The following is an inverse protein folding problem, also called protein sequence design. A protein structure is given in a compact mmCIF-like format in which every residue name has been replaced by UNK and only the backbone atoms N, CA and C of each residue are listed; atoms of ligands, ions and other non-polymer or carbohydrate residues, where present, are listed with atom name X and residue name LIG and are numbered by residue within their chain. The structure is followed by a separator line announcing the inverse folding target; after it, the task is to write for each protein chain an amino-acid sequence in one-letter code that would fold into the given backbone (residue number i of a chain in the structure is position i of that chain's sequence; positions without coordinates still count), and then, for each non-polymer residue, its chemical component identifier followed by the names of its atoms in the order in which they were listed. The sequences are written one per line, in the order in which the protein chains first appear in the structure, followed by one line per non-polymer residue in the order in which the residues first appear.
data_IF_605685337542
#
_entry.id   IF_605685337542
#
_cell.length_a   1.000
_cell.length_b   1.000
_cell.length_c   1.000
_cell.angle_alpha   90.00
_cell.angle_beta   90.00
_cell.angle_gamma   90.00
#
_symmetry.space_group_name_H-M   'P 1'
#
loop_
_entity.id
_entity.type
_entity.pdbx_description
1 polymer ?
#
# COMPACT_ATOMS: atom_id res chain seq x y z
N UNK A 1 -13.64 21.71 9.29
CA UNK A 1 -14.80 20.43 9.01
C UNK A 1 -14.05 18.96 8.30
N UNK A 2 -14.34 18.33 9.22
CA UNK A 2 -13.82 17.11 8.59
C UNK A 2 -14.60 16.50 7.08
N UNK A 3 -13.85 16.80 5.84
CA UNK A 3 -14.26 16.23 4.94
C UNK A 3 -15.30 14.81 4.91
N UNK A 4 -16.12 14.50 4.42
CA UNK A 4 -16.60 13.15 4.41
C UNK A 4 -15.57 11.97 3.79
N UNK A 5 -15.82 10.98 4.49
CA UNK A 5 -15.11 9.99 3.88
C UNK A 5 -14.64 9.60 2.88
N UNK A 6 -16.19 9.85 1.96
CA UNK A 6 -16.27 9.17 0.59
C UNK A 6 -15.23 10.08 -0.55
N UNK A 7 -15.46 11.72 0.18
CA UNK A 7 -15.06 12.84 -0.51
C UNK A 7 -12.79 12.59 -0.14
N UNK A 8 -12.61 12.23 0.68
CA UNK A 8 -11.56 11.51 1.44
C UNK A 8 -11.21 10.45 0.10
N UNK A 9 -11.85 9.86 -0.17
CA UNK A 9 -11.42 8.51 -1.08
C UNK A 9 -11.98 9.06 -2.30
N UNK A 10 -12.79 10.00 -3.26
CA UNK A 10 -12.19 10.66 -4.11
C UNK A 10 -11.39 11.50 -4.59
N UNK A 11 -10.50 11.94 -3.27
CA UNK A 11 -9.60 12.88 -3.82
C UNK A 11 -8.47 12.52 -3.26
N UNK A 12 -8.60 10.93 -3.38
CA UNK A 12 -7.19 10.17 -3.10
C UNK A 12 -5.82 10.67 -3.87
N UNK A 13 -5.31 10.65 -2.99
CA UNK A 13 -3.57 11.41 -3.32
C UNK A 13 -2.63 9.94 -3.34
N UNK A 14 -2.56 9.49 -4.75
CA UNK A 14 -2.20 8.82 -5.94
C UNK A 14 -1.36 9.78 -7.42
N UNK A 15 -1.45 10.56 -7.42
CA UNK A 15 -0.39 10.87 -8.59
C UNK A 15 0.59 12.32 -7.79
N UNK A 16 1.46 12.36 -8.61
CA UNK A 16 2.94 12.91 -8.20
C UNK A 16 2.16 13.99 -8.02
N UNK A 17 1.47 14.82 -8.81
CA UNK A 17 1.08 16.63 -8.73
C UNK A 17 0.25 16.90 -7.69
N UNK A 18 -0.57 15.31 -7.02
CA UNK A 18 -1.49 15.19 -5.86
C UNK A 18 -0.60 15.44 -4.45
N UNK A 19 0.48 14.72 -4.58
CA UNK A 19 1.36 14.35 -3.56
C UNK A 19 2.12 15.71 -3.47
N UNK A 20 2.56 16.50 -4.11
CA UNK A 20 3.64 17.85 -4.35
C UNK A 20 2.93 18.64 -3.20
N UNK A 21 1.55 18.64 -3.25
CA UNK A 21 0.60 19.73 -2.78
C UNK A 21 1.56 19.46 -1.41
N UNK A 22 1.30 18.09 -0.39
CA UNK A 22 1.59 17.73 0.75
C UNK A 22 2.83 18.09 0.95
N UNK A 23 4.26 17.77 0.33
CA UNK A 23 5.15 17.10 0.59
C UNK A 23 6.17 17.86 -0.93
N UNK A 24 7.56 18.40 -0.53
CA UNK A 24 8.38 18.59 -1.53
C UNK A 24 8.93 17.01 -1.39
N UNK A 25 8.80 16.67 -2.55
CA UNK A 25 9.74 15.81 -3.25
C UNK A 25 11.08 15.54 -3.50
N UNK A 26 11.97 14.96 -3.40
CA UNK A 26 13.50 14.20 -3.41
C UNK A 26 13.73 13.98 -5.27
N UNK A 27 14.65 14.18 -5.65
CA UNK A 27 14.28 14.21 -6.67
C UNK A 27 14.41 12.17 -7.02
N UNK A 28 14.79 11.81 -6.14
CA UNK A 28 15.32 10.15 -5.97
C UNK A 28 13.34 9.68 -6.10
N UNK A 29 13.02 10.33 -4.67
CA UNK A 29 11.27 9.96 -4.89
C UNK A 29 10.15 10.25 -6.10
N UNK A 30 11.00 11.39 -7.04
CA UNK A 30 10.35 11.97 -7.77
C UNK A 30 10.38 10.37 -8.96
N UNK A 31 11.71 10.30 -9.01
CA UNK A 31 12.20 8.91 -10.14
C UNK A 31 11.20 7.60 -9.69
N UNK A 32 11.69 7.33 -8.90
CA UNK A 32 10.82 6.04 -8.13
C UNK A 32 9.15 5.69 -8.19
N UNK A 33 8.63 7.18 -8.18
CA UNK A 33 6.81 7.82 -8.51
C UNK A 33 7.17 7.03 -9.97
N UNK A 34 8.00 7.54 -10.56
CA UNK A 34 7.81 7.44 -12.05
C UNK A 34 8.00 6.21 -12.61
N UNK A 35 8.62 5.49 -11.81
CA UNK A 35 8.84 4.14 -12.49
C UNK A 35 8.08 2.88 -11.46
N UNK A 36 7.59 3.47 -10.57
CA UNK A 36 6.75 2.23 -9.67
C UNK A 36 5.42 2.14 -10.41
N UNK A 37 5.43 0.57 -10.63
CA UNK A 37 3.71 0.14 -11.26
C UNK A 37 2.93 -0.57 -9.75
N UNK A 38 3.42 -0.21 -8.62
CA UNK A 38 2.27 -0.69 -7.94
C UNK A 38 1.30 0.24 -7.12
N UNK A 39 0.46 0.34 -6.40
CA UNK A 39 -0.60 1.07 -6.29
C UNK A 39 0.39 1.55 -5.30
N UNK A 40 -0.19 3.22 -5.22
CA UNK A 40 0.49 3.27 -3.64
C UNK A 40 -0.35 4.77 -3.61
N UNK A 41 -0.25 5.50 -2.58
CA UNK A 41 -1.21 6.54 -2.29
C UNK A 41 -1.94 6.72 -0.54
N UNK A 42 -2.56 7.46 -0.58
CA UNK A 42 -3.19 7.79 0.45
C UNK A 42 -4.38 8.85 0.77
N UNK A 43 -5.59 8.77 1.52
CA UNK A 43 -6.47 9.81 1.72
C UNK A 43 -5.76 11.15 1.69
N UNK A 44 -6.21 12.96 1.90
CA UNK A 44 -5.59 14.31 1.68
C UNK A 44 -5.71 14.19 3.40
N UNK A 45 -6.09 13.16 4.21
CA UNK A 45 -6.46 13.53 5.67
C UNK A 45 -4.78 13.26 6.17
N UNK A 46 -5.16 11.38 5.22
CA UNK A 46 -3.59 10.99 5.78
C UNK A 46 -2.59 11.81 5.08
N UNK A 47 -2.78 12.23 3.57
CA UNK A 47 -0.71 13.12 3.56
C UNK A 47 -0.85 14.14 3.96
N UNK A 48 -1.61 15.24 4.64
CA UNK A 48 -1.98 16.15 5.25
C UNK A 48 -0.78 16.15 6.56
N UNK A 49 -0.79 14.84 6.88
CA UNK A 49 -0.16 14.12 8.39
C UNK A 49 1.42 14.22 8.16
N UNK A 50 1.78 13.99 6.87
CA UNK A 50 3.39 13.98 6.21
C UNK A 50 3.95 15.37 6.45
N UNK A 51 5.22 15.42 7.58
CA UNK A 51 6.00 16.56 6.93
C UNK A 51 6.30 16.76 5.69
N UNK A 52 6.22 18.15 4.91
CA UNK A 52 6.36 18.37 4.10
C UNK A 52 8.27 18.58 3.94
N UNK A 53 8.93 18.42 4.71
CA UNK A 53 10.05 18.96 4.35
C UNK A 53 11.22 18.13 4.97
N UNK A 54 10.66 17.14 5.51
CA UNK A 54 11.32 15.70 6.21
C UNK A 54 11.32 14.78 5.42
N UNK A 55 12.24 14.24 4.46
CA UNK A 55 12.27 12.69 3.68
C UNK A 55 12.02 11.74 4.31
N UNK A 56 12.66 12.15 5.82
CA UNK A 56 12.46 10.81 6.79
C UNK A 56 11.49 10.23 7.63
N UNK A 57 10.09 11.68 7.51
CA UNK A 57 8.99 11.49 7.78
C UNK A 57 8.66 10.41 8.10
N UNK A 58 8.02 9.35 9.06
CA UNK A 58 7.43 8.16 9.42
C UNK A 58 6.44 8.00 8.84
N UNK A 59 5.31 8.74 8.47
CA UNK A 59 3.76 9.07 7.89
C UNK A 59 4.16 8.75 5.96
N UNK A 60 5.48 9.98 5.61
CA UNK A 60 5.73 9.57 4.21
C UNK A 60 6.42 8.56 4.11
N UNK A 61 7.26 7.77 4.49
CA UNK A 61 7.92 6.78 4.70
C UNK A 61 6.97 4.90 4.36
N UNK A 62 5.23 5.50 5.01
CA UNK A 62 4.84 4.25 5.17
C UNK A 62 3.83 4.10 3.51
N UNK A 63 3.91 5.73 2.94
CA UNK A 63 2.68 5.74 1.53
C UNK A 63 3.33 6.02 0.36
N UNK A 64 5.04 6.42 0.24
CA UNK A 64 5.75 6.85 -0.96
C UNK A 64 6.68 5.50 -1.36
N UNK A 65 6.79 5.18 -2.30
CA UNK A 65 7.15 3.95 -2.45
C UNK A 65 8.96 4.48 -2.50
N UNK A 66 9.70 3.33 -2.14
CA UNK A 66 11.27 3.61 -2.37
C UNK A 66 11.98 2.49 -3.29
N UNK A 67 12.90 2.59 -3.71
CA UNK A 67 13.71 1.87 -4.44
C UNK A 67 14.04 0.42 -3.92
N UNK A 68 14.65 0.14 -2.85
CA UNK A 68 14.58 -0.97 -2.25
C UNK A 68 13.37 -1.61 -1.92
N UNK A 69 12.31 -1.42 -2.25
CA UNK A 69 10.86 -2.31 -2.18
C UNK A 69 11.16 -3.38 -3.30
N UNK A 70 11.60 -3.09 -4.20
CA UNK A 70 11.82 -4.32 -5.52
C UNK A 70 13.04 -4.96 -4.84
N UNK A 71 13.60 -4.87 -3.77
CA UNK A 71 14.65 -5.95 -2.97
C UNK A 71 14.28 -6.94 -2.62
N UNK A 72 13.74 -8.06 -3.17
CA UNK A 72 13.36 -9.19 -1.90
C UNK A 72 14.41 -10.25 -1.65
N UNK A 73 15.15 -9.44 -0.30
CA UNK A 73 16.41 -10.04 0.39
C UNK A 73 16.26 -10.99 1.42
N UNK A 74 15.12 -10.83 1.62
CA UNK A 74 15.25 -11.72 2.97
C UNK A 74 13.60 -12.17 3.35
N UNK A 75 13.10 -11.89 2.41
CA UNK A 75 11.70 -12.04 1.88
C UNK A 75 11.51 -13.87 1.69
N UNK A 76 9.96 -14.16 1.23
CA UNK A 76 9.58 -15.69 0.62
C UNK A 76 8.82 -15.14 -0.28
N UNK A 77 9.25 -15.99 -1.58
CA UNK A 77 8.68 -15.95 -2.60
C UNK A 77 7.24 -16.95 -2.14
N UNK A 78 5.75 -16.37 -3.39
CA UNK A 78 4.94 -16.79 -2.95
C UNK A 78 4.28 -16.76 -1.35
N UNK A 79 4.75 -15.57 -0.69
CA UNK A 79 4.65 -15.63 0.72
C UNK A 79 3.10 -15.66 1.09
N UNK A 80 2.68 -14.82 0.40
CA UNK A 80 0.88 -14.89 0.41
C UNK A 80 0.00 -16.53 0.46
N UNK A 81 0.34 -17.28 -0.89
CA UNK A 81 0.34 -18.63 -0.64
C UNK A 81 0.48 -19.31 -0.04
N UNK A 82 1.91 -19.35 1.04
CA UNK A 82 2.46 -19.83 2.25
C UNK A 82 0.90 -19.37 3.24
N UNK A 83 1.26 -17.63 3.44
CA UNK A 83 0.06 -17.24 4.27
C UNK A 83 -1.28 -17.73 4.73
N UNK A 84 -1.71 -17.81 3.11
CA UNK A 84 -3.61 -18.26 3.19
C UNK A 84 -3.44 -19.82 2.71
N UNK A 85 -2.57 -20.56 2.86
CA UNK A 85 -2.41 -21.94 3.30
C UNK A 85 -3.17 -22.42 1.83
N UNK A 86 -2.96 -21.69 0.57
CA UNK A 86 -3.05 -22.37 -1.07
C UNK A 86 -2.66 -23.14 -1.07
N UNK A 87 -1.53 -23.50 -1.07
CA UNK A 87 -0.77 -24.83 -1.98
C UNK A 87 -0.53 -26.22 -1.48
N UNK A 88 -2.11 -26.40 -1.24
CA UNK A 88 -2.93 -27.92 -1.02
C UNK A 88 -3.88 -28.25 -2.08
N UNK A 89 -4.66 -29.58 -2.03
CA UNK A 89 -5.42 -29.75 -3.30
C UNK A 89 -7.00 -29.49 -2.77
N UNK A 90 -7.00 -28.37 -1.83
CA UNK A 90 -8.41 -27.60 -2.06
C UNK A 90 -8.27 -26.51 -2.37
N UNK A 91 -9.38 -27.07 -3.84
CA UNK A 91 -10.39 -25.73 -4.26
C UNK A 91 -11.30 -24.82 -3.56
N UNK A 92 -11.04 -23.71 -3.76
CA UNK A 92 -11.59 -22.61 -3.09
C UNK A 92 -10.83 -20.73 -4.04
N UNK A 93 -11.97 -20.05 -4.09
CA UNK A 93 -11.79 -19.06 -4.47
C UNK A 93 -10.83 -18.46 -3.96
N UNK A 94 -9.90 -17.13 -4.78
CA UNK A 94 -9.52 -16.06 -4.46
C UNK A 94 -9.48 -15.08 -3.07
N UNK A 95 -10.92 -14.61 -3.07
CA UNK A 95 -11.52 -13.95 -1.92
C UNK A 95 -11.68 -15.17 -1.03
N UNK A 96 -11.36 -16.00 -0.80
CA UNK A 96 -11.11 -17.07 0.84
C UNK A 96 -9.92 -17.65 1.05
N UNK A 97 -9.29 -17.03 2.17
CA UNK A 97 -7.90 -17.51 2.67
C UNK A 97 -8.56 -18.17 4.42
N UNK A 98 -7.51 -19.40 3.88
CA UNK A 98 -8.11 -20.20 5.69
C UNK A 98 -6.77 -20.92 5.92
N UNK A 99 -6.35 -19.93 6.74
CA UNK A 99 -4.83 -20.40 7.85
C UNK A 99 -5.10 -21.64 8.31
N UNK A 100 -6.14 -21.63 8.76
CA UNK A 100 -6.88 -22.50 10.20
C UNK A 100 -8.08 -23.23 9.51
N UNK A 101 -8.23 -24.52 10.28
CA UNK A 101 -9.11 -25.33 10.05
C UNK A 101 -10.63 -24.98 10.42
N UNK A 102 -10.42 -24.54 11.31
CA UNK A 102 -12.05 -23.51 12.04
C UNK A 102 -12.44 -21.94 11.50
N UNK A 103 -11.59 -20.81 11.15
CA UNK A 103 -12.03 -20.16 10.51
C UNK A 103 -11.15 -19.92 9.65
N UNK A 104 -11.89 -18.79 8.73
CA UNK A 104 -11.67 -18.27 7.50
C UNK A 104 -11.59 -16.82 7.07
N UNK A 105 -10.91 -16.23 6.79
CA UNK A 105 -10.74 -14.67 6.34
C UNK A 105 -11.23 -14.60 4.81
N UNK A 106 -12.35 -13.68 4.65
CA UNK A 106 -13.10 -13.23 3.31
C UNK A 106 -12.57 -11.72 2.69
N UNK A 107 -11.72 -12.04 1.95
CA UNK A 107 -11.62 -10.17 1.33
C UNK A 107 -12.45 -10.26 0.80
N UNK A 108 -13.07 -8.86 1.01
CA UNK A 108 -14.73 -8.55 0.49
C UNK A 108 -14.21 -7.54 -0.50
N UNK A 109 -13.19 -6.29 0.16
CA UNK A 109 -12.52 -5.39 -1.04
C UNK A 109 -10.83 -5.38 -1.15
N UNK A 110 -10.24 -5.02 -2.06
CA UNK A 110 -9.08 -4.73 -2.55
C UNK A 110 -8.94 -3.16 -1.93
N UNK A 111 -10.04 -2.29 -1.74
CA UNK A 111 -9.79 -0.97 -1.81
C UNK A 111 -9.14 -0.74 -0.56
N UNK A 112 -8.35 -0.06 -0.61
CA UNK A 112 -7.29 0.84 0.94
C UNK A 112 -7.29 1.98 0.83
N UNK A 113 -7.73 2.79 2.20
CA UNK A 113 -7.97 4.10 2.25
C UNK A 113 -6.45 4.88 2.15
N UNK A 114 -5.86 3.84 2.41
CA UNK A 114 -4.34 3.73 2.57
C UNK A 114 -3.45 2.47 1.89
N UNK A 115 -2.36 2.88 0.89
CA UNK A 115 -1.71 2.03 0.50
C UNK A 115 -0.39 1.36 1.19
N UNK A 116 -0.19 0.95 2.67
CA UNK A 116 0.90 1.15 2.85
C UNK A 116 2.19 0.20 1.88
N UNK A 117 3.17 1.15 2.25
CA UNK A 117 4.27 -0.03 1.51
C UNK A 117 4.98 -1.19 2.32
N UNK A 118 4.54 -1.20 3.75
CA UNK A 118 4.56 -2.42 4.22
C UNK A 118 3.26 -3.84 4.28
N UNK A 119 2.52 -3.54 3.49
CA UNK A 119 1.58 -4.29 3.31
C UNK A 119 2.06 -6.03 2.79
N UNK A 120 1.48 -6.55 3.93
CA UNK A 120 1.76 -8.24 3.33
C UNK A 120 1.09 -8.71 2.37
N UNK A 121 0.03 -7.80 1.96
CA UNK A 121 -0.44 -8.30 0.43
C UNK A 121 -0.92 -7.45 -0.35
N UNK A 122 0.35 -6.84 -0.71
CA UNK A 122 0.89 -6.11 -1.58
C UNK A 122 1.76 -7.11 -2.29
N UNK A 123 1.06 -6.76 -4.08
CA UNK A 123 1.33 -7.43 -5.30
C UNK A 123 2.43 -6.12 -5.25
N UNK A 124 3.91 -7.07 -5.90
CA UNK A 124 4.80 -6.08 -6.14
C UNK A 124 5.05 -6.38 -7.78
#
# INVERSE_FOLDING_TARGET
MSADWQDQLKNFVNTIERLEKYVNLTDEERRILEETHTTWGATPHYASLMDRDDPNCPVRRQIIPQSLEGENVYGMDDYLMWKENRATEEVRPESIARQYKDRVAFTVTQACGIYCRHCFRKEL
#
